data_IF_941538185117
#
_entry.id   IF_941538185117
#
_cell.length_a   1.000
_cell.length_b   1.000
_cell.length_c   1.000
_cell.angle_alpha   90.00
_cell.angle_beta   90.00
_cell.angle_gamma   90.00
#
_symmetry.space_group_name_H-M   'P 1'
#
loop_
_entity.id
_entity.type
_entity.pdbx_description
1 polymer ?
#
# COMPACT_ATOMS: atom_id res chain seq x y z
N UNK A 1 127.67 -82.30 81.89
CA UNK A 1 126.57 -82.97 81.18
C UNK A 1 125.79 -81.50 80.73
N UNK A 2 126.37 -81.29 79.26
CA UNK A 2 125.71 -79.69 78.49
C UNK A 2 124.72 -79.90 77.23
N UNK A 3 123.41 -80.45 78.30
CA UNK A 3 122.42 -80.47 76.79
C UNK A 3 120.97 -80.48 77.88
N UNK A 4 120.61 -79.59 78.57
CA UNK A 4 118.87 -79.03 78.62
C UNK A 4 118.93 -77.54 78.97
N UNK A 5 120.02 -76.81 78.23
CA UNK A 5 119.25 -75.53 78.79
C UNK A 5 118.77 -74.49 77.33
N UNK A 6 118.39 -75.16 76.47
CA UNK A 6 118.08 -74.16 75.57
C UNK A 6 116.17 -74.42 75.50
N UNK A 7 115.71 -76.06 76.37
CA UNK A 7 113.95 -76.52 76.53
C UNK A 7 114.28 -75.43 78.08
N UNK A 8 114.78 -75.86 78.48
CA UNK A 8 114.67 -74.85 79.90
C UNK A 8 114.79 -72.84 79.67
N UNK A 9 115.59 -72.48 78.90
CA UNK A 9 115.37 -70.98 78.64
C UNK A 9 113.90 -71.00 77.85
N UNK A 10 113.58 -71.82 76.86
CA UNK A 10 112.40 -71.43 76.19
C UNK A 10 111.00 -71.75 77.40
N UNK A 11 111.70 -72.13 78.06
CA UNK A 11 110.12 -72.06 79.26
C UNK A 11 110.47 -71.78 80.64
N UNK A 12 111.37 -70.91 80.61
CA UNK A 12 111.65 -70.26 81.47
C UNK A 12 111.19 -68.92 80.85
N UNK A 13 111.30 -68.90 79.63
CA UNK A 13 111.30 -67.63 78.52
C UNK A 13 109.63 -67.16 78.24
N UNK A 14 108.81 -68.52 78.43
CA UNK A 14 107.35 -68.29 78.08
C UNK A 14 106.63 -67.86 79.58
N UNK A 15 107.35 -68.80 80.31
CA UNK A 15 106.80 -68.79 82.00
C UNK A 15 106.86 -66.91 82.84
N UNK A 16 108.39 -66.18 81.95
CA UNK A 16 108.71 -65.00 82.72
C UNK A 16 107.89 -63.81 81.74
N UNK A 17 107.41 -63.99 80.53
CA UNK A 17 106.55 -63.39 79.70
C UNK A 17 105.19 -63.11 79.87
N UNK A 18 104.74 -64.65 79.89
CA UNK A 18 103.29 -64.51 80.83
C UNK A 18 103.06 -63.96 82.02
N UNK A 19 104.61 -63.79 83.23
CA UNK A 19 104.40 -63.36 84.32
C UNK A 19 104.15 -61.62 84.47
N UNK A 20 105.10 -61.39 83.31
CA UNK A 20 105.39 -60.08 82.80
C UNK A 20 103.97 -59.74 82.11
N UNK A 21 103.10 -60.24 81.09
CA UNK A 21 102.04 -59.61 80.98
C UNK A 21 100.69 -59.70 81.71
N UNK A 22 100.77 -60.95 83.16
CA UNK A 22 100.08 -60.23 83.91
C UNK A 22 99.99 -59.52 85.37
N UNK A 23 101.40 -59.34 85.76
CA UNK A 23 101.34 -57.93 85.84
C UNK A 23 101.97 -56.98 85.04
N UNK A 24 101.72 -56.44 83.99
CA UNK A 24 101.45 -55.45 83.48
C UNK A 24 99.78 -55.06 82.97
N UNK A 25 99.05 -55.99 82.94
CA UNK A 25 97.52 -56.15 82.95
C UNK A 25 97.33 -55.80 83.96
N UNK A 26 97.61 -56.79 85.19
CA UNK A 26 97.59 -55.79 86.44
C UNK A 26 97.78 -54.30 86.89
N UNK A 27 98.57 -53.99 86.48
CA UNK A 27 99.39 -52.82 86.97
C UNK A 27 98.75 -51.88 85.68
N UNK A 28 98.07 -52.18 84.92
CA UNK A 28 97.49 -51.47 83.75
C UNK A 28 96.21 -51.27 84.21
N UNK A 29 95.33 -52.38 85.22
CA UNK A 29 93.92 -52.71 85.38
C UNK A 29 94.11 -51.69 86.67
N UNK A 30 95.13 -51.74 87.91
CA UNK A 30 94.86 -50.79 88.96
C UNK A 30 95.72 -49.54 88.75
N UNK A 31 96.25 -49.08 87.75
CA UNK A 31 97.15 -47.95 87.93
C UNK A 31 95.97 -47.09 86.43
N UNK A 32 95.51 -47.63 85.60
CA UNK A 32 94.20 -47.44 84.82
C UNK A 32 92.91 -46.88 85.62
N UNK A 33 92.02 -47.85 86.69
CA UNK A 33 91.55 -47.20 87.78
C UNK A 33 91.87 -46.00 88.83
N UNK A 34 93.13 -45.54 88.95
CA UNK A 34 93.50 -44.33 89.48
C UNK A 34 93.63 -43.40 88.79
N UNK A 35 93.95 -43.15 87.20
CA UNK A 35 94.59 -42.52 86.18
C UNK A 35 93.45 -41.18 85.64
N UNK A 36 92.07 -42.21 86.03
CA UNK A 36 90.61 -40.88 85.86
C UNK A 36 90.11 -41.24 86.77
N UNK A 37 90.49 -41.03 88.09
CA UNK A 37 89.02 -40.35 89.20
C UNK A 37 88.85 -38.75 88.90
N UNK A 38 88.28 -38.44 88.23
CA UNK A 38 87.51 -37.16 87.39
C UNK A 38 86.62 -37.68 86.77
N UNK A 39 85.23 -37.09 86.73
CA UNK A 39 84.05 -36.96 86.10
C UNK A 39 84.33 -36.37 85.01
N UNK A 40 83.42 -37.19 83.23
CA UNK A 40 83.31 -36.60 82.31
C UNK A 40 81.98 -35.75 82.22
N UNK A 41 82.24 -34.52 81.84
CA UNK A 41 80.98 -33.47 81.72
C UNK A 41 80.70 -33.11 80.31
N UNK A 42 79.49 -33.68 79.72
CA UNK A 42 78.94 -33.44 78.62
C UNK A 42 77.40 -32.45 78.66
N UNK A 43 77.61 -31.10 77.81
CA UNK A 43 75.99 -30.47 77.99
C UNK A 43 75.15 -31.00 77.31
N UNK A 44 73.88 -31.19 77.66
CA UNK A 44 72.96 -31.67 77.25
C UNK A 44 72.16 -30.58 76.63
N UNK A 45 71.90 -29.76 77.51
CA UNK A 45 71.25 -28.28 76.69
C UNK A 45 71.08 -27.96 75.46
N UNK A 46 70.39 -26.60 74.72
CA UNK A 46 70.25 -26.32 73.24
C UNK A 46 71.21 -25.24 73.39
N UNK A 47 71.68 -24.61 72.46
CA UNK A 47 71.82 -23.47 72.38
C UNK A 47 71.42 -22.36 71.24
N UNK A 48 69.76 -22.33 71.25
CA UNK A 48 69.67 -20.95 70.76
C UNK A 48 68.31 -21.13 71.61
N UNK A 49 67.64 -19.80 72.62
CA UNK A 49 66.73 -19.66 72.53
C UNK A 49 66.12 -18.11 72.48
N UNK A 50 64.61 -17.80 72.89
CA UNK A 50 64.07 -16.73 72.72
C UNK A 50 63.82 -15.91 73.60
N UNK A 51 64.54 -14.48 73.44
CA UNK A 51 64.01 -13.57 74.48
C UNK A 51 62.63 -14.02 75.17
N UNK A 52 62.85 -14.40 76.71
CA UNK A 52 61.98 -14.33 77.83
C UNK A 52 61.62 -15.93 77.63
N UNK A 53 62.07 -16.80 77.28
CA UNK A 53 62.04 -18.14 76.91
C UNK A 53 62.58 -18.78 78.32
N UNK A 54 62.32 -19.97 79.00
CA UNK A 54 62.82 -20.41 79.86
C UNK A 54 63.95 -20.92 79.06
N UNK A 55 65.81 -20.65 79.51
CA UNK A 55 66.92 -21.30 79.21
C UNK A 55 67.26 -22.19 80.12
N UNK A 56 67.41 -23.29 79.78
CA UNK A 56 68.13 -24.06 80.90
C UNK A 56 69.78 -24.91 80.48
N UNK A 57 70.35 -24.58 81.66
CA UNK A 57 71.51 -25.23 81.26
C UNK A 57 71.62 -26.35 82.09
N UNK A 58 71.70 -27.85 81.19
CA UNK A 58 71.92 -29.25 81.75
C UNK A 58 73.49 -29.42 80.97
N UNK A 59 73.82 -29.79 82.30
CA UNK A 59 74.95 -30.85 82.13
C UNK A 59 74.79 -32.61 82.50
N UNK A 60 75.73 -33.33 82.47
CA UNK A 60 75.77 -34.39 82.78
C UNK A 60 77.15 -34.85 83.20
N UNK A 61 76.90 -35.45 84.30
CA UNK A 61 78.37 -35.95 84.73
C UNK A 61 78.60 -37.53 84.88
N UNK A 62 79.45 -38.26 84.26
CA UNK A 62 79.82 -39.64 83.77
C UNK A 62 80.93 -40.04 84.44
N UNK A 63 81.36 -41.16 84.89
CA UNK A 63 82.56 -41.63 84.60
C UNK A 63 82.93 -42.22 83.11
N UNK A 64 83.86 -42.69 83.11
CA UNK A 64 84.87 -42.95 81.95
C UNK A 64 84.37 -44.19 81.06
N UNK A 65 83.03 -45.16 81.91
CA UNK A 65 82.56 -46.07 81.24
C UNK A 65 80.92 -45.14 80.68
N UNK A 66 81.02 -43.64 80.77
CA UNK A 66 79.50 -43.33 80.97
C UNK A 66 78.76 -44.01 81.80
N UNK A 67 78.61 -44.39 82.91
CA UNK A 67 77.73 -44.70 83.61
C UNK A 67 78.02 -43.27 84.82
N UNK A 68 76.56 -42.56 85.47
CA UNK A 68 76.47 -41.90 86.36
C UNK A 68 77.38 -41.40 87.29
N UNK A 69 78.36 -40.29 87.58
CA UNK A 69 79.15 -40.72 88.64
C UNK A 69 78.42 -39.97 89.89
N UNK A 70 78.66 -40.55 90.99
CA UNK A 70 78.14 -41.04 91.98
C UNK A 70 78.43 -40.41 93.39
N UNK A 71 79.70 -39.32 93.05
CA UNK A 71 80.61 -38.56 94.00
C UNK A 71 80.76 -36.86 93.90
N UNK A 72 79.31 -36.85 93.14
CA UNK A 72 79.43 -35.45 93.05
C UNK A 72 78.46 -34.39 94.50
N UNK A 73 79.02 -33.62 95.39
CA UNK A 73 78.25 -32.65 96.15
C UNK A 73 77.18 -31.48 95.46
N UNK A 74 78.02 -30.75 94.71
CA UNK A 74 77.31 -29.43 94.59
C UNK A 74 77.66 -29.52 92.64
N UNK A 75 76.45 -28.32 92.04
CA UNK A 75 77.29 -28.25 90.60
C UNK A 75 76.69 -26.63 91.12
N UNK A 76 77.37 -25.71 90.74
CA UNK A 76 76.96 -24.25 90.11
C UNK A 76 76.76 -23.94 88.63
N UNK A 77 76.12 -22.83 88.31
CA UNK A 77 76.10 -22.46 86.58
C UNK A 77 76.71 -20.94 86.96
N UNK A 78 77.93 -20.34 86.17
CA UNK A 78 77.86 -19.35 86.27
C UNK A 78 77.31 -19.04 84.70
N UNK A 79 76.17 -18.20 84.10
CA UNK A 79 75.88 -17.02 83.22
C UNK A 79 76.82 -15.72 82.56
N UNK A 80 77.25 -15.54 81.66
CA UNK A 80 77.56 -13.74 81.50
C UNK A 80 76.90 -13.53 80.22
N UNK A 81 76.63 -12.10 80.10
CA UNK A 81 75.63 -11.26 79.56
C UNK A 81 76.94 -11.75 77.68
N UNK A 82 76.61 -10.99 76.85
CA UNK A 82 77.40 -11.11 75.56
C UNK A 82 77.98 -9.81 76.16
N UNK A 83 78.46 -9.01 76.76
CA UNK A 83 79.41 -8.25 76.95
C UNK A 83 80.48 -8.58 77.99
N UNK A 84 80.40 -9.78 78.37
CA UNK A 84 80.66 -10.91 79.61
C UNK A 84 80.52 -10.32 81.33
N UNK A 85 79.37 -9.21 81.11
CA UNK A 85 78.88 -9.17 82.80
C UNK A 85 78.63 -10.66 83.24
N UNK A 86 78.02 -10.76 84.45
CA UNK A 86 77.69 -11.29 85.14
C UNK A 86 76.14 -11.38 84.75
N UNK A 87 75.53 -12.32 84.32
CA UNK A 87 73.65 -12.51 84.42
C UNK A 87 73.71 -13.20 85.54
N UNK A 88 74.23 -14.41 86.17
CA UNK A 88 73.62 -15.24 86.52
C UNK A 88 75.32 -16.16 87.29
N UNK A 89 74.89 -15.78 89.02
CA UNK A 89 76.75 -16.09 89.43
C UNK A 89 76.68 -16.98 90.36
N UNK A 90 77.27 -18.65 90.40
CA UNK A 90 77.26 -19.63 91.01
C UNK A 90 76.15 -19.88 91.30
N UNK A 91 74.98 -19.91 90.60
CA UNK A 91 73.74 -20.12 90.99
C UNK A 91 73.32 -21.89 91.00
N UNK A 92 72.84 -22.57 92.39
CA UNK A 92 72.84 -24.11 92.33
C UNK A 92 72.09 -24.58 91.16
N UNK A 93 72.49 -25.71 90.63
CA UNK A 93 71.88 -26.46 89.64
C UNK A 93 71.53 -27.49 91.11
N UNK A 94 70.36 -28.30 90.30
CA UNK A 94 69.62 -29.34 90.66
C UNK A 94 69.97 -30.60 90.27
N UNK A 95 70.31 -32.05 90.61
CA UNK A 95 69.81 -33.06 90.02
C UNK A 95 68.41 -33.15 89.16
N UNK A 96 68.54 -33.66 87.85
CA UNK A 96 67.38 -33.96 87.16
C UNK A 96 66.93 -35.71 87.70
N UNK A 97 65.99 -35.67 86.82
CA UNK A 97 65.29 -37.09 87.06
C UNK A 97 66.40 -38.12 86.27
N UNK A 98 66.82 -37.89 85.28
CA UNK A 98 67.77 -38.57 84.45
C UNK A 98 69.32 -38.80 85.25
N UNK A 99 70.00 -39.53 85.60
CA UNK A 99 70.80 -39.87 86.39
C UNK A 99 72.07 -39.91 85.89
N UNK A 100 72.78 -38.82 86.83
CA UNK A 100 74.17 -38.22 86.08
C UNK A 100 73.77 -36.84 85.75
N UNK A 101 72.66 -36.11 85.73
CA UNK A 101 72.07 -35.00 85.07
C UNK A 101 72.09 -33.69 85.90
N UNK A 102 72.81 -32.65 85.89
CA UNK A 102 72.71 -31.89 86.74
C UNK A 102 71.92 -29.89 85.76
N UNK A 103 71.10 -30.00 85.90
CA UNK A 103 70.30 -28.61 85.30
C UNK A 103 70.11 -27.67 86.02
N UNK A 104 70.03 -26.03 85.61
CA UNK A 104 69.37 -24.76 86.27
C UNK A 104 68.34 -24.21 85.20
N UNK A 105 67.47 -23.49 85.32
CA UNK A 105 66.64 -23.11 84.95
C UNK A 105 66.42 -21.48 84.72
N UNK A 106 66.42 -20.76 84.35
CA UNK A 106 65.99 -18.96 84.20
C UNK A 106 65.63 -18.48 83.08
N UNK A 107 64.79 -17.53 82.93
CA UNK A 107 63.90 -16.62 82.07
C UNK A 107 65.34 -16.18 81.12
N UNK A 108 65.00 -16.67 79.67
CA UNK A 108 66.17 -15.97 78.64
C UNK A 108 66.30 -14.15 78.66
N UNK A 109 67.26 -13.27 79.28
CA UNK A 109 67.00 -12.05 79.50
C UNK A 109 66.86 -11.16 77.84
N UNK A 110 66.19 -10.02 77.47
CA UNK A 110 66.20 -9.30 76.28
C UNK A 110 66.77 -9.01 75.30
N UNK A 111 68.10 -8.89 75.80
CA UNK A 111 69.80 -8.75 75.69
C UNK A 111 70.07 -9.78 74.46
N UNK A 112 69.86 -9.36 73.29
CA UNK A 112 70.09 -10.70 72.03
C UNK A 112 71.71 -10.38 72.32
N UNK A 113 71.95 -11.77 72.02
CA UNK A 113 73.57 -12.07 71.46
C UNK A 113 74.04 -13.48 71.98
N UNK A 114 75.14 -13.56 71.86
CA UNK A 114 75.81 -14.79 72.51
C UNK A 114 76.28 -14.85 73.88
N UNK A 115 75.42 -15.41 74.79
CA UNK A 115 75.97 -15.83 76.43
C UNK A 115 76.57 -17.05 76.61
N UNK A 116 77.62 -16.94 77.88
CA UNK A 116 78.72 -18.05 77.69
C UNK A 116 77.88 -18.16 79.08
N UNK A 117 78.07 -20.08 79.27
CA UNK A 117 77.62 -20.43 80.62
C UNK A 117 79.11 -21.39 81.10
N UNK A 118 79.00 -20.99 82.52
CA UNK A 118 80.23 -21.85 82.75
C UNK A 118 79.42 -22.69 84.03
N UNK A 119 79.81 -24.35 83.82
CA UNK A 119 79.20 -25.03 84.84
C UNK A 119 80.52 -25.68 85.99
N UNK A 120 80.41 -25.09 87.12
CA UNK A 120 81.70 -26.20 87.92
C UNK A 120 80.50 -26.95 88.91
N UNK A 121 81.24 -28.12 89.25
CA UNK A 121 80.92 -28.93 90.05
C UNK A 121 81.72 -29.58 90.75
N UNK A 122 81.80 -29.63 92.04
CA UNK A 122 82.45 -30.04 92.92
C UNK A 122 82.27 -31.79 93.01
N UNK A 123 83.19 -32.83 93.37
CA UNK A 123 83.23 -33.91 93.78
C UNK A 123 84.47 -34.58 94.45
N UNK A 124 84.03 -36.01 95.24
CA UNK A 124 85.12 -36.23 96.13
C UNK A 124 85.29 -35.43 97.55
N UNK A 125 86.82 -35.34 97.49
CA UNK A 125 87.38 -34.51 98.86
C UNK A 125 87.63 -33.15 98.15
N UNK A 126 86.88 -32.46 98.05
CA UNK A 126 86.54 -31.07 97.21
C UNK A 126 87.61 -30.95 96.21
N UNK A 127 87.53 -32.06 94.81
CA UNK A 127 88.00 -31.70 93.49
C UNK A 127 86.88 -30.70 92.53
N UNK A 128 87.18 -30.26 91.92
CA UNK A 128 86.50 -29.46 90.98
C UNK A 128 86.61 -29.68 89.13
N UNK A 129 85.44 -29.90 88.81
CA UNK A 129 85.12 -29.95 87.47
C UNK A 129 84.49 -28.95 87.00
N UNK A 130 85.00 -27.95 85.76
CA UNK A 130 84.72 -27.04 84.94
C UNK A 130 84.20 -27.40 83.64
N UNK A 131 83.33 -26.74 82.71
CA UNK A 131 83.17 -26.86 81.42
C UNK A 131 82.32 -25.80 81.17
N UNK A 132 82.28 -25.70 80.02
CA UNK A 132 81.82 -24.15 79.41
C UNK A 132 81.14 -24.03 78.45
N UNK A 133 79.85 -23.67 77.89
CA UNK A 133 79.23 -24.10 76.19
C UNK A 133 79.05 -22.29 76.26
N UNK A 134 78.41 -21.83 74.74
CA UNK A 134 77.62 -20.39 75.01
C UNK A 134 76.35 -21.26 74.48
N UNK A 135 75.38 -19.82 74.46
CA UNK A 135 73.91 -20.08 73.81
C UNK A 135 73.36 -18.42 73.16
N UNK A 136 72.59 -18.89 72.31
CA UNK A 136 72.35 -17.07 71.58
C UNK A 136 70.86 -17.06 72.16
N UNK A 137 70.58 -15.88 71.82
CA UNK A 137 69.12 -14.98 71.72
C UNK A 137 69.42 -14.60 70.72
N UNK A 138 68.91 -14.97 69.86
CA UNK A 138 69.14 -14.82 68.35
C UNK A 138 67.98 -13.74 67.96
N UNK A 139 68.21 -12.45 67.04
CA UNK A 139 67.38 -11.52 66.53
C UNK A 139 66.29 -11.83 65.79
N UNK A 140 67.00 -12.79 64.75
CA UNK A 140 66.40 -13.75 63.19
C UNK A 140 65.02 -14.41 64.34
N UNK A 141 65.10 -14.77 65.42
CA UNK A 141 63.91 -15.64 65.79
C UNK A 141 62.59 -14.42 66.31
N UNK A 142 63.28 -13.60 66.97
CA UNK A 142 61.99 -12.77 66.95
C UNK A 142 61.64 -11.90 65.95
N UNK A 143 62.24 -11.81 64.69
CA UNK A 143 61.86 -11.29 63.48
C UNK A 143 61.03 -12.27 62.87
N UNK A 144 61.36 -13.46 62.76
CA UNK A 144 60.12 -14.28 62.62
C UNK A 144 58.37 -14.39 63.21
N UNK A 145 58.03 -13.90 64.56
CA UNK A 145 57.59 -13.72 65.41
C UNK A 145 57.09 -12.35 64.76
N UNK A 146 57.32 -11.38 64.42
CA UNK A 146 56.81 -9.92 64.62
C UNK A 146 56.46 -10.46 62.66
N UNK A 147 56.82 -10.85 61.58
CA UNK A 147 56.62 -11.47 60.26
C UNK A 147 55.10 -12.50 60.52
N UNK A 148 55.44 -13.30 61.11
CA UNK A 148 54.02 -14.26 61.39
C UNK A 148 52.86 -13.26 62.19
N UNK A 149 52.95 -12.30 62.76
CA UNK A 149 52.12 -11.72 63.19
C UNK A 149 51.38 -10.87 61.95
N UNK A 150 52.38 -10.41 61.30
CA UNK A 150 52.46 -9.26 60.26
C UNK A 150 51.53 -10.54 59.14
N UNK A 151 51.70 -11.60 58.86
CA UNK A 151 51.19 -12.20 58.07
C UNK A 151 49.78 -12.42 58.38
N UNK A 152 49.59 -12.95 59.73
CA UNK A 152 47.85 -13.00 59.93
C UNK A 152 47.15 -11.54 60.04
N UNK A 153 48.34 -10.59 60.43
CA UNK A 153 47.13 -8.92 60.44
C UNK A 153 46.69 -9.06 59.05
N UNK A 154 47.81 -9.18 57.98
CA UNK A 154 47.68 -9.32 56.43
C UNK A 154 46.37 -10.10 55.54
N UNK A 155 46.56 -11.36 56.26
CA UNK A 155 45.65 -12.03 56.05
C UNK A 155 43.95 -11.99 56.80
N UNK A 156 44.07 -11.22 57.74
CA UNK A 156 42.62 -10.39 58.52
C UNK A 156 42.26 -8.93 57.61
N UNK A 157 43.31 -8.21 56.83
CA UNK A 157 43.12 -7.52 55.76
C UNK A 157 42.10 -7.53 54.76
N UNK A 158 42.96 -8.48 54.09
CA UNK A 158 43.08 -9.34 52.86
C UNK A 158 41.43 -10.39 53.08
N UNK A 159 40.87 -10.98 54.01
CA UNK A 159 39.35 -11.30 54.27
C UNK A 159 38.32 -10.06 54.47
N UNK A 160 39.11 -8.92 54.81
CA UNK A 160 38.17 -7.68 55.07
C UNK A 160 37.63 -7.53 54.00
N UNK A 161 38.71 -7.02 53.05
CA UNK A 161 38.38 -6.21 51.96
C UNK A 161 37.90 -7.36 50.63
N UNK A 162 38.18 -9.09 50.67
CA UNK A 162 37.18 -9.55 50.04
C UNK A 162 35.84 -9.75 50.45
N UNK A 163 35.67 -9.70 51.69
CA UNK A 163 33.81 -9.61 52.28
C UNK A 163 33.28 -7.95 51.55
N UNK A 164 34.15 -7.00 51.48
CA UNK A 164 33.79 -5.43 51.22
C UNK A 164 33.18 -5.62 49.71
N UNK A 165 34.13 -6.73 49.12
CA UNK A 165 34.17 -6.42 47.31
C UNK A 165 32.73 -7.30 47.07
N UNK A 166 33.02 -8.29 48.03
CA UNK A 166 31.52 -9.88 47.61
C UNK A 166 30.17 -8.69 47.69
N UNK A 167 30.72 -8.05 49.18
CA UNK A 167 29.31 -7.04 49.42
C UNK A 167 28.80 -5.94 48.14
N UNK A 168 29.72 -5.19 47.93
CA UNK A 168 29.76 -4.75 46.59
C UNK A 168 28.80 -5.01 45.33
N UNK A 169 29.66 -6.31 45.26
CA UNK A 169 29.09 -6.86 43.68
C UNK A 169 27.67 -6.87 43.84
N UNK A 170 27.52 -7.78 45.23
CA UNK A 170 25.87 -8.10 45.32
C UNK A 170 24.67 -6.66 45.60
N UNK A 171 25.39 -5.34 45.85
CA UNK A 171 24.52 -4.47 45.99
C UNK A 171 24.68 -4.19 44.45
N UNK A 172 25.67 -3.87 43.90
CA UNK A 172 25.73 -3.17 42.12
C UNK A 172 25.20 -4.53 41.76
N UNK A 173 24.96 -5.52 41.64
CA UNK A 173 24.03 -6.61 40.89
C UNK A 173 22.27 -6.50 41.24
N UNK A 174 21.87 -6.00 42.56
CA UNK A 174 20.50 -5.41 42.66
C UNK A 174 20.62 -4.50 42.13
N UNK A 175 21.00 -3.61 42.09
CA UNK A 175 20.92 -2.31 41.58
C UNK A 175 20.47 -2.31 39.95
N UNK A 176 21.24 -2.93 39.28
CA UNK A 176 21.50 -3.07 37.46
C UNK A 176 20.04 -4.00 37.73
N UNK A 177 19.88 -5.20 38.62
CA UNK A 177 18.18 -5.60 38.55
C UNK A 177 17.15 -5.33 38.46
N UNK A 178 17.22 -4.13 39.46
CA UNK A 178 15.82 -3.05 39.65
C UNK A 178 16.13 -2.06 38.78
N UNK A 179 17.32 -1.79 37.71
CA UNK A 179 17.01 -0.80 36.92
C UNK A 179 16.24 -1.98 35.74
N UNK A 180 16.79 -2.67 35.83
CA UNK A 180 16.20 -3.45 34.61
C UNK A 180 15.07 -3.88 34.10
N UNK A 181 14.45 -4.05 35.65
CA UNK A 181 12.84 -4.32 35.63
C UNK A 181 11.87 -3.36 35.43
N UNK A 182 12.58 -1.89 35.96
CA UNK A 182 12.20 -0.81 35.83
C UNK A 182 12.14 -0.57 34.40
N UNK A 183 13.24 -0.97 33.68
CA UNK A 183 13.00 -0.39 32.17
C UNK A 183 12.38 -1.66 31.27
N UNK A 184 11.90 -2.66 31.37
CA UNK A 184 11.07 -3.44 31.11
C UNK A 184 9.75 -3.19 31.56
N UNK A 185 9.45 -2.57 32.62
CA UNK A 185 7.97 -2.08 33.04
C UNK A 185 7.60 -0.45 31.95
N UNK A 186 9.07 -0.01 31.52
CA UNK A 186 8.46 1.39 31.38
C UNK A 186 8.20 1.11 29.57
N UNK A 187 9.39 -0.17 29.15
CA UNK A 187 8.76 -0.40 27.40
C UNK A 187 7.75 -0.99 27.63
N UNK A 188 7.53 -2.09 28.31
CA UNK A 188 5.84 -2.72 28.10
C UNK A 188 4.99 -1.57 27.95
N UNK A 189 4.73 -0.49 29.01
CA UNK A 189 4.13 0.49 29.24
C UNK A 189 3.77 1.52 27.65
N UNK A 190 4.90 1.74 27.20
CA UNK A 190 5.48 1.85 25.81
C UNK A 190 4.27 1.26 25.14
N UNK A 191 4.62 0.38 25.17
CA UNK A 191 4.49 -0.79 23.40
C UNK A 191 2.57 -1.16 24.04
N UNK A 192 2.25 -0.78 24.91
CA UNK A 192 0.62 -1.44 25.53
C UNK A 192 -0.19 -0.01 24.97
N UNK A 193 0.53 1.17 25.20
CA UNK A 193 -0.04 2.71 24.47
C UNK A 193 0.37 2.94 23.15
N UNK A 194 1.35 2.46 22.57
CA UNK A 194 1.43 2.40 20.99
C UNK A 194 0.34 1.75 20.19
N UNK A 195 0.36 0.39 20.74
CA UNK A 195 -0.92 -0.75 20.38
C UNK A 195 -2.49 -0.08 20.56
N UNK A 196 -2.66 0.57 21.70
CA UNK A 196 -4.07 1.05 21.92
C UNK A 196 -3.90 2.52 20.71
N UNK A 197 -3.28 3.22 20.72
CA UNK A 197 -3.26 4.32 19.79
C UNK A 197 -3.34 3.91 17.92
N UNK A 198 -2.46 3.15 17.96
CA UNK A 198 -2.68 2.53 16.62
C UNK A 198 -4.39 1.47 16.10
N UNK A 199 -4.64 1.24 17.45
CA UNK A 199 -6.15 0.64 17.50
C UNK A 199 -7.47 1.80 17.48
N UNK A 200 -6.79 2.74 18.35
CA UNK A 200 -7.79 4.10 17.64
C UNK A 200 -7.71 4.88 16.74
N UNK A 201 -6.35 4.83 16.15
CA UNK A 201 -6.35 5.50 15.10
C UNK A 201 -7.11 4.32 13.82
N UNK A 202 -6.54 3.63 13.66
CA UNK A 202 -7.41 2.61 12.92
C UNK A 202 -8.85 2.59 12.69
N UNK A 203 -9.79 2.39 13.90
CA UNK A 203 -10.97 2.19 13.82
C UNK A 203 -11.28 3.60 13.62
N UNK A 204 -11.17 4.71 14.01
CA UNK A 204 -11.13 6.46 13.26
C UNK A 204 -11.00 6.22 11.70
N UNK A 205 -9.86 5.64 11.30
CA UNK A 205 -9.85 5.72 9.34
C UNK A 205 -10.83 4.82 9.30
N UNK A 206 -11.45 3.67 10.14
CA UNK A 206 -12.52 3.07 9.44
C UNK A 206 -13.74 3.87 9.26
N UNK A 207 -14.38 4.24 10.36
CA UNK A 207 -15.85 5.30 10.09
C UNK A 207 -15.34 6.42 9.44
N UNK A 208 -14.28 7.06 9.07
CA UNK A 208 -13.96 8.18 8.23
C UNK A 208 -14.00 7.57 7.13
N UNK A 209 -13.86 6.53 6.02
CA UNK A 209 -13.64 5.53 5.19
C UNK A 209 -15.36 5.11 4.72
N UNK A 210 -16.03 4.77 5.62
CA UNK A 210 -17.51 4.13 6.17
C UNK A 210 -18.26 5.66 5.25
N UNK A 211 -17.74 6.49 6.47
CA UNK A 211 -19.03 7.72 6.11
C UNK A 211 -18.52 8.39 4.73
N UNK A 212 -17.08 8.22 3.88
CA UNK A 212 -16.89 8.86 2.72
C UNK A 212 -17.67 7.72 1.93
N UNK A 213 -18.01 6.78 1.61
CA UNK A 213 -18.30 6.16 0.58
C UNK A 213 -19.84 6.18 0.74
N UNK A 214 -20.24 6.64 1.91
CA UNK A 214 -21.93 6.51 2.17
C UNK A 214 -22.10 8.08 1.59
N UNK A 215 -21.44 9.02 1.58
CA UNK A 215 -21.76 10.55 1.00
C UNK A 215 -21.53 10.12 -0.42
N UNK A 216 -20.41 9.26 -0.76
CA UNK A 216 -20.54 9.19 -2.75
C UNK A 216 -21.46 8.31 -2.74
N UNK A 217 -21.88 7.10 -2.47
CA UNK A 217 -23.21 6.43 -2.38
C UNK A 217 -24.27 7.25 -2.94
N UNK A 218 -25.06 8.55 -1.75
CA UNK A 218 -25.85 9.68 -1.60
C UNK A 218 -25.83 10.10 -3.04
N UNK A 219 -24.50 10.76 -3.03
CA UNK A 219 -24.39 11.88 -4.25
C UNK A 219 -24.62 11.24 -5.26
N UNK A 220 -23.66 9.93 -6.14
CA UNK A 220 -24.48 9.35 -6.94
C UNK A 220 -25.83 8.92 -7.61
N UNK A 221 -26.23 8.54 -6.34
CA UNK A 221 -27.76 8.03 -6.23
C UNK A 221 -28.85 9.29 -6.83
N UNK A 222 -28.75 10.27 -6.07
CA UNK A 222 -28.81 11.53 -6.75
C UNK A 222 -28.62 12.56 -7.63
N UNK A 223 -27.43 12.43 -8.27
CA UNK A 223 -27.05 12.48 -9.81
C UNK A 223 -27.71 11.57 -10.79
N UNK A 224 -27.86 10.42 -10.38
CA UNK A 224 -28.44 9.30 -11.40
C UNK A 224 -30.25 10.08 -11.03
N UNK A 225 -30.93 9.99 -10.40
CA UNK A 225 -32.24 10.11 -9.66
C UNK A 225 -32.49 11.33 -10.47
N UNK A 226 -31.38 12.43 -10.45
CA UNK A 226 -32.21 14.37 -11.36
C UNK A 226 -31.58 13.24 -12.80
N UNK A 227 -30.74 12.83 -13.19
CA UNK A 227 -30.56 12.27 -14.77
C UNK A 227 -32.03 11.52 -15.40
N UNK A 228 -32.82 10.77 -14.35
CA UNK A 228 -33.30 10.21 -14.58
C UNK A 228 -34.87 10.88 -15.20
N UNK A 229 -35.21 11.96 -14.28
CA UNK A 229 -36.32 13.15 -14.04
C UNK A 229 -36.00 13.83 -15.15
N UNK A 230 -34.61 14.33 -15.87
CA UNK A 230 -34.36 15.02 -16.91
C UNK A 230 -34.37 14.30 -18.19
N UNK A 231 -34.04 13.27 -18.58
CA UNK A 231 -34.78 12.05 -19.73
C UNK A 231 -36.28 11.97 -19.61
N UNK A 232 -36.93 11.73 -18.52
CA UNK A 232 -38.12 11.75 -18.83
C UNK A 232 -38.98 12.92 -19.11
N UNK A 233 -38.58 13.56 -18.77
CA UNK A 233 -39.25 15.47 -18.83
C UNK A 233 -38.64 15.46 -20.63
N UNK A 234 -37.66 15.13 -21.08
CA UNK A 234 -37.32 15.36 -22.44
C UNK A 234 -37.88 14.59 -23.30
N UNK A 235 -38.63 13.16 -22.75
CA UNK A 235 -38.96 12.48 -23.40
C UNK A 235 -40.91 12.71 -23.98
N UNK A 236 -41.10 12.81 -22.95
CA UNK A 236 -42.44 13.33 -22.53
C UNK A 236 -42.68 14.82 -23.67
N UNK A 237 -42.01 15.66 -23.52
CA UNK A 237 -41.57 16.75 -24.54
C UNK A 237 -41.67 16.50 -25.76
N UNK A 238 -40.70 15.61 -26.07
CA UNK A 238 -40.57 15.13 -27.40
C UNK A 238 -41.96 14.62 -27.55
N UNK A 239 -42.74 13.42 -27.42
CA UNK A 239 -44.18 12.90 -27.31
C UNK A 239 -44.85 14.19 -27.66
N UNK A 240 -44.68 15.14 -27.01
CA UNK A 240 -45.96 15.80 -27.36
C UNK A 240 -45.66 16.85 -28.62
N UNK A 241 -44.07 17.26 -28.44
CA UNK A 241 -44.02 17.73 -30.28
C UNK A 241 -44.57 16.89 -31.49
N UNK A 242 -44.27 15.76 -31.09
CA UNK A 242 -44.57 14.39 -32.66
C UNK A 242 -45.84 14.55 -32.85
N UNK A 243 -46.72 14.46 -31.32
CA UNK A 243 -48.36 14.44 -31.35
C UNK A 243 -48.56 15.65 -32.04
N UNK A 244 -48.32 16.62 -31.41
CA UNK A 244 -48.75 17.98 -32.58
C UNK A 244 -48.64 18.50 -33.50
N UNK A 245 -47.63 17.90 -33.87
CA UNK A 245 -47.37 17.79 -35.65
C UNK A 245 -48.02 16.85 -36.41
N UNK A 246 -48.27 15.86 -35.71
CA UNK A 246 -49.08 14.71 -36.77
C UNK A 246 -50.36 15.08 -36.75
N UNK A 247 -51.33 15.38 -35.52
CA UNK A 247 -52.55 15.93 -35.70
C UNK A 247 -52.22 17.35 -36.69
N UNK A 248 -51.66 18.89 -36.53
CA UNK A 248 -51.42 19.35 -37.69
C UNK A 248 -51.21 18.80 -38.76
N UNK A 249 -50.28 17.96 -38.89
CA UNK A 249 -50.34 17.74 -40.42
C UNK A 249 -51.30 16.78 -40.84
N UNK A 250 -52.22 16.20 -40.10
CA UNK A 250 -53.51 15.51 -40.28
C UNK A 250 -54.35 16.65 -41.30
N UNK A 251 -54.34 17.33 -39.83
CA UNK A 251 -55.44 18.57 -39.83
C UNK A 251 -55.09 19.48 -41.58
N UNK A 252 -53.83 19.47 -41.77
CA UNK A 252 -53.47 20.52 -43.08
C UNK A 252 -54.07 19.50 -44.35
N UNK A 253 -53.54 18.48 -44.40
CA UNK A 253 -53.64 17.80 -45.57
C UNK A 253 -55.60 17.06 -45.75
N UNK A 254 -55.84 17.32 -44.69
CA UNK A 254 -57.73 17.24 -44.48
C UNK A 254 -58.22 18.84 -45.02
N UNK A 255 -57.91 19.38 -44.58
CA UNK A 255 -58.00 21.08 -45.20
C UNK A 255 -57.59 21.55 -46.60
N UNK A 256 -56.35 20.56 -47.00
CA UNK A 256 -55.94 20.74 -48.43
C UNK A 256 -57.18 20.13 -49.61
N UNK A 257 -57.15 18.48 -49.50
CA UNK A 257 -58.28 17.61 -50.05
C UNK A 257 -59.66 18.04 -50.17
N UNK A 258 -60.21 18.59 -48.95
CA UNK A 258 -61.28 19.02 -48.78
C UNK A 258 -61.57 20.32 -49.66
N UNK A 259 -60.85 21.31 -50.25
CA UNK A 259 -60.68 22.12 -50.54
C UNK A 259 -60.85 21.89 -51.95
N UNK A 260 -59.91 21.00 -52.25
CA UNK A 260 -59.24 20.63 -53.54
C UNK A 260 -60.27 20.00 -54.50
N UNK A 261 -61.21 19.34 -53.29
CA UNK A 261 -62.35 18.45 -53.86
C UNK A 261 -63.55 19.12 -54.11
N UNK A 262 -63.75 20.18 -53.15
CA UNK A 262 -64.32 21.19 -53.93
C UNK A 262 -64.41 21.90 -55.27
N UNK A 263 -63.29 22.22 -55.13
CA UNK A 263 -62.36 22.87 -56.45
C UNK A 263 -63.45 22.19 -57.87
N UNK A 264 -63.12 20.87 -57.38
CA UNK A 264 -62.99 19.68 -58.42
C UNK A 264 -64.48 19.64 -58.54
N UNK A 265 -65.68 19.72 -57.96
CA UNK A 265 -66.56 19.67 -57.40
C UNK A 265 -67.75 20.79 -58.36
N UNK A 266 -66.97 22.07 -57.94
CA UNK A 266 -67.51 22.91 -58.76
C UNK A 266 -67.45 23.23 -60.19
N UNK A 267 -66.04 22.64 -60.43
CA UNK A 267 -65.51 23.00 -62.22
C UNK A 267 -66.17 21.84 -62.88
N UNK A 268 -66.76 20.61 -62.43
CA UNK A 268 -67.56 19.49 -62.78
C UNK A 268 -69.07 19.99 -62.98
N UNK A 269 -69.45 20.77 -61.86
CA UNK A 269 -70.40 20.90 -61.78
C UNK A 269 -70.95 22.35 -63.01
N UNK A 270 -70.11 22.76 -63.43
CA UNK A 270 -69.95 23.69 -64.19
C UNK A 270 -69.83 23.55 -65.64
N UNK A 271 -68.80 22.44 -65.86
CA UNK A 271 -69.20 21.84 -67.11
C UNK A 271 -70.28 20.88 -67.56
N UNK A 272 -70.96 20.41 -66.42
CA UNK A 272 -72.16 19.76 -66.29
C UNK A 272 -73.37 20.75 -66.94
N UNK A 273 -73.66 21.83 -66.37
CA UNK A 273 -74.42 22.81 -66.51
C UNK A 273 -74.18 23.45 -68.02
N UNK A 274 -72.82 23.57 -68.17
CA UNK A 274 -72.87 24.43 -69.67
C UNK A 274 -73.07 23.04 -70.47
N UNK A 275 -72.27 22.05 -70.66
CA UNK A 275 -72.89 21.25 -71.62
C UNK A 275 -74.36 20.82 -71.60
N UNK A 276 -75.40 20.39 -70.72
CA UNK A 276 -76.56 20.58 -70.80
C UNK A 276 -77.23 21.42 -71.43
N UNK A 277 -76.95 22.94 -71.34
CA UNK A 277 -77.41 24.22 -71.86
C UNK A 277 -76.91 24.11 -73.49
N UNK A 278 -75.77 23.53 -74.02
CA UNK A 278 -75.01 23.63 -75.01
C UNK A 278 -76.43 23.04 -76.00
N UNK A 279 -76.43 21.21 -74.99
CA UNK A 279 -77.29 20.18 -75.77
C UNK A 279 -78.53 21.26 -76.27
N UNK A 280 -78.74 21.97 -75.72
CA UNK A 280 -80.48 22.07 -76.09
C UNK A 280 -80.52 23.64 -76.85
N UNK A 281 -79.02 24.27 -76.94
CA UNK A 281 -79.38 25.83 -77.90
C UNK A 281 -78.17 25.70 -78.57
N UNK A 282 -77.74 24.80 -78.82
CA UNK A 282 -76.10 24.55 -79.52
C UNK A 282 -76.52 25.35 -81.80
N UNK A 283 -78.07 25.25 -81.63
CA UNK A 283 -78.24 25.35 -83.28
C UNK A 283 -79.50 26.40 -83.31
N UNK A 284 -79.37 27.48 -82.18
CA UNK A 284 -80.03 28.56 -82.28
C UNK A 284 -78.78 29.75 -82.33
N UNK A 285 -79.33 30.35 -84.19
CA UNK A 285 -78.79 31.56 -84.56
C UNK A 285 -77.98 32.74 -84.01
N UNK A 286 -79.56 32.98 -83.16
CA UNK A 286 -79.41 34.61 -82.42
C UNK A 286 -79.18 34.08 -81.22
N UNK A 287 -78.15 33.26 -80.74
CA UNK A 287 -77.02 33.22 -79.67
C UNK A 287 -75.76 32.39 -79.71
N UNK A 288 -75.44 32.52 -81.05
CA UNK A 288 -74.27 31.61 -81.64
C UNK A 288 -72.71 32.76 -81.26
N UNK A 289 -73.05 34.03 -80.14
CA UNK A 289 -71.66 34.79 -79.39
C UNK A 289 -72.32 34.07 -77.72
N UNK A 290 -73.39 33.69 -77.37
CA UNK A 290 -73.58 32.80 -76.40
C UNK A 290 -73.08 31.34 -76.08
N UNK A 291 -73.31 30.39 -77.19
CA UNK A 291 -73.32 29.24 -77.08
C UNK A 291 -71.72 29.18 -77.33
N UNK A 292 -71.02 30.50 -78.49
CA UNK A 292 -69.46 30.17 -78.18
C UNK A 292 -68.29 30.26 -76.82
N UNK A 293 -69.05 31.36 -76.53
CA UNK A 293 -68.85 31.63 -74.88
C UNK A 293 -68.87 30.56 -73.95
N UNK A 294 -70.22 29.84 -74.22
CA UNK A 294 -70.31 28.07 -73.13
C UNK A 294 -69.04 27.75 -73.60
N UNK A 295 -68.99 27.18 -74.98
CA UNK A 295 -67.82 25.97 -75.55
C UNK A 295 -66.74 26.57 -74.47
N UNK A 296 -66.56 27.62 -74.54
CA UNK A 296 -65.25 28.50 -74.00
C UNK A 296 -64.73 28.36 -72.42
N UNK A 297 -65.96 28.39 -72.45
CA UNK A 297 -66.06 28.21 -70.30
C UNK A 297 -66.31 26.74 -70.46
N UNK A 298 -66.62 26.11 -71.23
CA UNK A 298 -66.57 24.06 -71.11
C UNK A 298 -65.25 24.02 -70.99
N UNK A 299 -64.16 24.12 -72.09
CA UNK A 299 -63.39 24.38 -72.04
C UNK A 299 -62.03 24.31 -70.93
N UNK A 300 -62.33 26.10 -70.80
CA UNK A 300 -61.86 26.61 -69.60
C UNK A 300 -61.42 25.26 -68.33
N UNK A 301 -62.71 25.18 -68.32
CA UNK A 301 -62.85 24.08 -67.15
C UNK A 301 -62.65 22.71 -67.42
N UNK A 302 -62.79 22.57 -68.46
CA UNK A 302 -61.87 20.84 -68.89
C UNK A 302 -60.27 21.02 -68.25
N UNK A 303 -59.75 22.34 -69.37
CA UNK A 303 -58.74 22.31 -68.65
C UNK A 303 -58.06 21.77 -67.14
N UNK A 304 -58.53 23.21 -66.61
CA UNK A 304 -58.58 22.62 -64.87
C UNK A 304 -58.18 21.63 -64.69
N UNK A 305 -59.32 20.44 -65.49
CA UNK A 305 -59.51 18.98 -64.94
C UNK A 305 -58.44 18.46 -65.47
N UNK A 306 -58.04 18.44 -66.33
CA UNK A 306 -56.94 17.65 -67.11
C UNK A 306 -55.99 18.16 -66.51
N UNK A 307 -54.99 19.50 -66.28
CA UNK A 307 -54.15 19.75 -65.38
C UNK A 307 -54.04 18.84 -63.99
N UNK A 308 -55.46 18.31 -63.50
CA UNK A 308 -55.35 17.94 -62.62
C UNK A 308 -55.32 16.63 -62.72
N UNK A 309 -55.53 16.06 -64.18
CA UNK A 309 -54.92 14.71 -64.29
C UNK A 309 -53.72 14.60 -65.16
N UNK A 310 -52.83 15.20 -65.18
CA UNK A 310 -51.46 15.14 -65.78
C UNK A 310 -50.70 14.76 -64.43
N UNK A 311 -50.74 15.01 -63.36
CA UNK A 311 -50.21 14.11 -62.56
C UNK A 311 -50.34 12.15 -62.44
N UNK A 312 -48.84 12.33 -62.42
CA UNK A 312 -48.60 10.93 -61.88
C UNK A 312 -49.48 9.89 -61.13
N UNK A 313 -50.01 10.49 -60.32
CA UNK A 313 -51.46 9.63 -59.31
C UNK A 313 -52.60 9.67 -59.56
N UNK A 314 -52.94 10.44 -60.51
CA UNK A 314 -54.36 11.11 -60.84
C UNK A 314 -54.69 10.82 -62.34
N UNK A 315 -53.83 10.25 -63.05
CA UNK A 315 -53.48 10.11 -64.30
C UNK A 315 -54.50 8.96 -65.27
N UNK A 316 -54.61 7.82 -64.13
CA UNK A 316 -55.11 6.50 -64.07
C UNK A 316 -56.56 6.71 -63.55
N UNK A 317 -56.77 7.56 -63.08
CA UNK A 317 -58.37 7.87 -62.26
C UNK A 317 -59.43 7.58 -63.79
N UNK A 318 -60.68 7.04 -62.76
CA UNK A 318 -61.45 6.83 -64.40
C UNK A 318 -62.33 8.48 -64.84
N UNK A 319 -62.21 9.33 -63.45
CA UNK A 319 -62.69 10.73 -63.73
C UNK A 319 -61.61 11.18 -65.06
N UNK A 320 -60.20 11.22 -65.31
CA UNK A 320 -59.57 11.35 -66.08
C UNK A 320 -59.89 10.70 -67.60
N UNK A 321 -60.44 9.95 -67.17
CA UNK A 321 -60.66 8.81 -68.55
C UNK A 321 -62.47 9.51 -69.18
N UNK A 322 -62.99 9.99 -68.67
CA UNK A 322 -64.38 10.21 -68.98
C UNK A 322 -64.11 11.82 -69.46
N UNK A 323 -62.80 12.59 -68.69
CA UNK A 323 -62.73 13.95 -69.08
C UNK A 323 -62.26 13.84 -70.61
N UNK A 324 -61.33 13.42 -70.90
CA UNK A 324 -60.86 13.14 -72.23
C UNK A 324 -61.73 12.68 -73.02
N UNK A 325 -63.04 12.01 -72.87
CA UNK A 325 -63.67 11.51 -73.61
C UNK A 325 -65.16 12.39 -73.85
N UNK A 326 -65.18 13.54 -72.86
CA UNK A 326 -65.73 14.54 -72.71
C UNK A 326 -65.82 15.61 -73.93
N UNK A 327 -64.26 16.12 -73.87
CA UNK A 327 -63.49 17.10 -74.51
C UNK A 327 -63.52 16.55 -76.33
N UNK A 328 -63.61 15.09 -76.37
CA UNK A 328 -63.55 14.82 -77.87
C UNK A 328 -65.13 14.94 -77.95
N UNK A 329 -66.11 15.07 -77.22
CA UNK A 329 -67.87 14.87 -77.83
C UNK A 329 -67.48 16.45 -78.28
N UNK A 330 -67.39 17.47 -76.96
CA UNK A 330 -67.29 18.83 -77.12
C UNK A 330 -67.17 19.46 -78.22
N UNK A 331 -65.57 19.00 -78.79
CA UNK A 331 -65.02 19.10 -80.17
C UNK A 331 -66.07 18.62 -81.29
N UNK A 332 -66.60 17.67 -81.19
CA UNK A 332 -67.08 17.74 -82.25
C UNK A 332 -68.55 17.87 -81.95
N UNK A 333 -68.67 18.69 -81.04
CA UNK A 333 -70.22 19.40 -80.98
C UNK A 333 -70.16 21.05 -81.81
N UNK A 334 -68.71 21.17 -81.45
CA UNK A 334 -68.24 22.62 -82.16
C UNK A 334 -68.48 22.36 -83.66
N UNK A 335 -67.57 21.61 -83.86
CA UNK A 335 -67.24 21.53 -85.55
C UNK A 335 -68.81 21.33 -86.07
N UNK A 336 -69.75 20.51 -85.77
CA UNK A 336 -70.91 20.38 -86.08
C UNK A 336 -71.53 21.48 -86.43
N UNK A 337 -71.34 22.18 -85.22
CA UNK A 337 -71.97 23.71 -84.95
C UNK A 337 -71.56 24.73 -86.12
N UNK A 338 -70.38 24.85 -85.97
CA UNK A 338 -69.48 25.46 -87.06
C UNK A 338 -70.04 25.38 -88.40
N UNK A 339 -69.87 24.14 -88.47
CA UNK A 339 -70.91 23.89 -90.19
C UNK A 339 -71.94 24.02 -90.22
N UNK A 340 -73.03 23.69 -89.13
CA UNK A 340 -74.11 24.01 -89.38
C UNK A 340 -74.62 25.72 -89.65
N UNK A 341 -73.88 27.03 -88.63
CA UNK A 341 -73.72 27.90 -89.51
C UNK A 341 -72.81 28.46 -90.25
N UNK A 342 -72.22 27.91 -91.11
CA UNK A 342 -71.20 27.95 -92.58
C UNK A 342 -72.33 27.70 -93.30
N UNK A 343 -73.21 26.62 -93.53
CA UNK A 343 -73.94 25.89 -94.29
C UNK A 343 -75.66 27.11 -94.28
N UNK A 344 -75.57 27.51 -93.11
CA UNK A 344 -76.81 28.32 -93.04
C UNK A 344 -76.40 29.67 -93.71
N UNK A 345 -75.12 30.24 -93.39
CA UNK A 345 -75.07 31.29 -93.74
C UNK A 345 -74.35 31.44 -95.55
N UNK A 346 -74.18 30.10 -95.78
CA UNK A 346 -74.10 30.10 -97.24
C UNK A 346 -75.09 29.66 -98.10
N UNK A 347 -76.60 28.78 -97.53
CA UNK A 347 -77.91 28.81 -97.99
C UNK A 347 -78.33 30.75 -97.84
N UNK A 348 -78.43 31.19 -97.04
CA UNK A 348 -78.67 32.54 -96.80
C UNK A 348 -78.22 33.81 -98.28
N UNK A 349 -76.91 33.64 -97.92
CA UNK A 349 -76.31 34.24 -99.31
C UNK A 349 -76.60 33.69 -100.52
N UNK A 350 -76.90 32.43 -100.64
CA UNK A 350 -77.22 31.72 -102.27
C UNK A 350 -78.67 32.40 -101.98
N UNK A 351 -79.74 32.51 -101.35
CA UNK A 351 -80.87 33.23 -101.42
C UNK A 351 -80.71 34.61 -101.76
N UNK A 352 -79.88 34.96 -100.90
CA UNK A 352 -79.93 36.40 -101.08
C UNK A 352 -79.79 36.84 -102.65
N UNK A 353 -78.57 36.28 -103.09
CA UNK A 353 -78.07 36.46 -104.79
C UNK A 353 -79.29 36.10 -105.31
N UNK A 354 -79.81 34.93 -105.15
CA UNK A 354 -81.10 34.66 -106.19
C UNK A 354 -82.11 35.57 -105.90
N UNK A 355 -82.56 36.36 -104.99
CA UNK A 355 -83.50 37.56 -104.78
C UNK A 355 -83.75 38.76 -105.38
N UNK A 356 -81.69 38.98 -105.22
CA UNK A 356 -81.10 40.85 -105.27
C UNK A 356 -80.59 40.58 -106.62
N UNK A 357 -80.34 39.31 -107.12
CA UNK A 357 -79.61 39.42 -108.39
C UNK A 357 -80.69 38.95 -109.74
N UNK A 358 -80.82 37.52 -109.68
CA UNK A 358 -81.60 36.49 -110.53
C UNK A 358 -82.90 37.17 -110.65
N UNK A 359 -83.58 37.28 -109.89
CA UNK A 359 -85.03 37.79 -110.06
C UNK A 359 -85.20 39.38 -110.05
N UNK A 360 -84.44 40.28 -109.22
CA UNK A 360 -84.31 41.43 -109.85
C UNK A 360 -84.19 41.61 -111.13
N UNK A 361 -83.34 41.01 -111.73
CA UNK A 361 -83.07 41.09 -112.79
C UNK A 361 -84.00 40.96 -114.14
N UNK A 362 -84.63 39.72 -113.79
CA UNK A 362 -86.09 39.42 -114.43
C UNK A 362 -87.18 40.53 -114.43
N UNK A 363 -87.46 41.03 -113.14
CA UNK A 363 -88.39 42.04 -112.70
C UNK A 363 -87.67 43.31 -113.83
N UNK A 364 -86.58 43.58 -113.99
CA UNK A 364 -86.00 44.96 -114.80
C UNK A 364 -86.64 44.08 -116.05
N UNK A 365 -86.42 43.17 -116.63
CA UNK A 365 -86.57 42.68 -117.71
C UNK A 365 -87.95 43.02 -118.18
N UNK A 366 -88.65 42.36 -117.03
CA UNK A 366 -90.39 42.36 -117.46
C UNK A 366 -90.83 43.63 -117.55
N UNK A 367 -90.32 44.32 -116.64
CA UNK A 367 -90.49 45.87 -116.33
C UNK A 367 -90.44 46.87 -117.77
N UNK A 368 -89.07 46.19 -119.09
CA UNK A 368 -88.54 46.52 -120.21
C UNK A 368 -89.76 46.34 -121.17
N UNK A 369 -90.05 45.14 -121.16
CA UNK A 369 -91.14 44.22 -122.06
C UNK A 369 -92.18 44.93 -121.82
N UNK A 370 -93.18 45.20 -120.65
CA UNK A 370 -94.19 46.56 -120.38
C UNK A 370 -93.82 47.78 -121.17
N UNK A 371 -92.84 47.93 -120.93
CA UNK A 371 -92.61 49.57 -121.86
C UNK A 371 -92.97 49.41 -123.01
N UNK A 372 -92.49 48.40 -123.94
CA UNK A 372 -92.28 48.05 -124.60
C UNK A 372 -93.94 47.86 -125.72
N UNK A 373 -94.51 47.03 -125.19
CA UNK A 373 -95.70 46.82 -124.82
C UNK A 373 -96.82 48.58 -124.66
N UNK A 374 -96.33 48.99 -123.73
CA UNK A 374 -97.32 50.45 -123.33
C UNK A 374 -96.90 51.37 -124.92
N UNK A 375 -95.89 51.12 -125.38
CA UNK A 375 -95.04 52.00 -126.76
C UNK A 375 -96.02 51.68 -127.91
N UNK A 376 -96.23 50.20 -128.18
CA UNK A 376 -97.05 49.32 -128.93
C UNK A 376 -98.44 49.77 -128.80
N UNK A 377 -99.12 49.76 -127.25
CA UNK A 377 -100.68 49.96 -127.53
C UNK A 377 -100.96 51.51 -127.62
N UNK A 378 -99.92 52.63 -126.91
CA UNK A 378 -99.88 53.85 -127.48
C UNK A 378 -99.92 54.21 -129.13
N UNK A 379 -99.59 53.45 -129.91
CA UNK A 379 -99.33 53.39 -131.27
C UNK A 379 -100.69 52.80 -132.21
N UNK A 380 -100.80 51.34 -131.31
CA UNK A 380 -102.39 50.75 -131.77
C UNK A 380 -103.47 51.83 -131.57
N UNK A 381 -103.67 52.75 -130.47
CA UNK A 381 -104.50 53.63 -130.09
C UNK A 381 -104.58 55.12 -130.90
N UNK A 382 -103.15 55.42 -131.31
CA UNK A 382 -103.33 56.08 -132.33
C UNK A 382 -103.98 55.77 -133.96
N UNK A 383 -103.67 54.33 -134.22
CA UNK A 383 -103.79 53.65 -135.40
C UNK A 383 -105.60 54.08 -135.19
N UNK A 384 -106.26 53.25 -134.08
CA UNK A 384 -107.15 53.34 -134.45
C UNK A 384 -108.21 54.53 -134.21
N UNK A 385 -107.42 55.63 -133.81
CA UNK A 385 -107.55 56.74 -133.34
C UNK A 385 -107.97 57.56 -135.18
N UNK A 386 -106.71 56.72 -135.99
CA UNK A 386 -106.81 57.46 -137.65
C UNK A 386 -107.94 56.81 -137.79
N UNK A 387 -108.15 55.51 -137.98
CA UNK A 387 -109.50 54.63 -138.78
C UNK A 387 -110.37 54.99 -138.09
N UNK A 388 -110.84 55.47 -136.72
CA UNK A 388 -112.07 56.19 -136.44
C UNK A 388 -112.52 57.30 -137.23
N UNK A 389 -111.24 58.53 -137.03
CA UNK A 389 -111.57 59.88 -137.91
C UNK A 389 -112.14 59.20 -139.32
N UNK A 390 -111.43 58.45 -140.45
CA UNK A 390 -111.51 57.89 -141.66
C UNK A 390 -113.02 57.13 -141.74
N UNK A 391 -113.29 57.15 -140.65
CA UNK A 391 -114.64 56.05 -140.64
C UNK A 391 -115.85 57.41 -140.60
N UNK A 392 -115.45 57.92 -139.48
CA UNK A 392 -116.40 59.50 -139.91
C UNK A 392 -116.48 60.35 -140.43
N UNK A 393 -115.46 60.36 -141.40
CA UNK A 393 -115.36 61.41 -142.98
C UNK A 393 -116.10 60.16 -144.06
N UNK A 394 -116.42 58.88 -143.38
CA UNK A 394 -116.95 58.19 -144.60
C UNK A 394 -118.54 58.03 -144.40
N UNK A 395 -119.32 58.24 -143.46
CA UNK A 395 -120.46 58.44 -142.79
C UNK A 395 -120.94 59.74 -142.97
N UNK A 396 -120.26 60.95 -143.32
CA UNK A 396 -120.26 62.15 -143.24
C UNK A 396 -120.74 62.46 -144.63
N UNK A 397 -119.96 61.73 -145.52
CA UNK A 397 -120.90 61.78 -146.92
C UNK A 397 -121.90 60.60 -147.08
N UNK A 398 -122.39 59.59 -146.58
CA UNK A 398 -123.33 58.83 -147.00
C UNK A 398 -124.48 59.52 -145.98
N UNK A 399 -124.88 60.48 -145.26
CA UNK A 399 -125.71 60.96 -145.33
C UNK A 399 -126.24 62.10 -145.65
N UNK A 400 -125.46 62.75 -146.71
CA UNK A 400 -126.53 63.74 -147.61
C UNK A 400 -126.37 63.31 -148.71
N UNK A 401 -126.53 62.48 -149.04
CA UNK A 401 -126.91 61.41 -150.47
C UNK A 401 -128.09 61.01 -150.12
#
# INVERSE_FOLDING_TARGET
MRMNRKRKIILSTVVLVALFSVIFVQSAYVNGKELIDSPEVMWVSHTEYWSGDDVSTIVRLTDYRGEPYSNVQDCTVTIKYPDKTDWIVDAAMSESTVSGNWYHTDVAPYTQGTYEQEVTCTYGASKTVKTSQSFHINPALTQIQNISADLTAQTALLTDVQGSISAQIVSTNDTINLNVDESETTITTLINTVEGDLSNQMATLGTNVDAQIVDVNTSLSGQLGDTQVSIETNLGNTETTLSDLMTTLDSNLKTYLTVYLDDINGTLTSVYTDTQWLSLNAMNQEDAALIQARFDTVDTNLELIEDFCSNSQTNVSDLCGEVTNLRIVIDTMRAEQTGYYTDLNQTTLNTWNLLSGEIATEIDSLLVDIGIIRTQTTAINETLSAIRQEQLEEIRIHTIS
#
